data_IF_061725971127
#
_entry.id   IF_061725971127
#
_cell.length_a   1.000
_cell.length_b   1.000
_cell.length_c   1.000
_cell.angle_alpha   90.00
_cell.angle_beta   90.00
_cell.angle_gamma   90.00
#
_symmetry.space_group_name_H-M   'P 1'
#
loop_
_entity.id
_entity.type
_entity.pdbx_description
1 polymer ?
#
# COMPACT_ATOMS: atom_id res chain seq x y z
N UNK A 1 29.05 42.30 51.14
CA UNK A 1 28.41 40.56 49.98
C UNK A 1 27.98 40.58 48.85
N UNK A 2 28.97 40.14 48.16
CA UNK A 2 28.55 40.05 46.12
C UNK A 2 27.24 38.85 46.75
N UNK A 3 26.12 39.26 46.50
CA UNK A 3 25.62 38.11 45.59
C UNK A 3 25.46 37.76 44.18
N UNK A 4 26.40 37.01 43.76
CA UNK A 4 26.40 36.84 42.24
C UNK A 4 24.49 36.59 41.82
N UNK A 5 23.85 36.94 40.86
CA UNK A 5 22.86 36.54 40.78
C UNK A 5 23.42 35.87 39.30
N UNK A 6 23.06 34.28 39.41
CA UNK A 6 23.27 33.60 38.44
C UNK A 6 22.30 33.91 37.38
N UNK A 7 22.05 34.25 35.92
CA UNK A 7 21.19 34.06 34.82
C UNK A 7 19.99 32.94 35.18
N UNK A 8 18.41 32.89 34.91
CA UNK A 8 17.98 31.97 35.09
C UNK A 8 18.08 31.03 33.98
N UNK A 9 18.26 29.75 34.25
CA UNK A 9 18.99 28.29 33.08
C UNK A 9 17.23 28.42 31.95
N UNK A 10 17.54 29.42 31.15
CA UNK A 10 16.26 28.55 30.16
C UNK A 10 16.54 27.55 29.85
N UNK A 11 15.33 26.55 29.97
CA UNK A 11 15.27 25.26 28.99
C UNK A 11 15.43 25.54 27.73
N UNK A 12 16.27 25.51 27.19
CA UNK A 12 16.95 24.90 25.77
C UNK A 12 15.71 23.93 25.61
N UNK A 13 15.00 24.91 24.59
CA UNK A 13 14.12 24.09 23.77
C UNK A 13 14.88 23.90 22.60
N UNK A 14 15.67 22.89 22.50
CA UNK A 14 16.56 22.82 20.93
C UNK A 14 15.24 22.35 20.08
N UNK A 15 15.22 23.47 19.16
CA UNK A 15 14.03 23.11 18.29
C UNK A 15 14.69 22.13 17.32
N UNK A 16 14.26 21.14 17.11
CA UNK A 16 14.86 20.21 15.86
C UNK A 16 15.06 20.80 14.58
N UNK A 17 16.53 21.55 14.35
CA UNK A 17 15.93 21.99 12.82
C UNK A 17 16.54 20.78 12.21
N UNK A 18 16.10 21.00 10.68
CA UNK A 18 16.58 19.93 10.03
C UNK A 18 17.85 20.48 8.98
N UNK A 19 19.01 19.68 9.46
CA UNK A 19 20.19 20.12 9.18
C UNK A 19 20.20 19.88 7.27
N UNK A 20 20.91 20.69 6.62
CA UNK A 20 21.43 20.42 5.41
C UNK A 20 21.23 19.23 5.01
N UNK A 21 22.17 17.75 5.91
CA UNK A 21 21.73 16.66 4.93
C UNK A 21 20.59 15.82 5.30
N UNK A 22 19.87 16.08 6.43
CA UNK A 22 18.45 15.41 6.44
C UNK A 22 17.47 16.43 5.34
N UNK A 23 17.62 17.65 4.86
CA UNK A 23 16.81 17.93 3.48
C UNK A 23 17.43 17.52 2.60
N UNK A 24 18.57 16.99 1.98
CA UNK A 24 18.91 16.45 0.89
C UNK A 24 18.24 15.07 0.85
N UNK A 25 18.56 13.83 1.84
CA UNK A 25 17.28 12.66 1.91
C UNK A 25 16.00 13.19 1.68
N UNK A 26 15.58 13.94 2.34
CA UNK A 26 14.30 13.94 2.13
C UNK A 26 13.65 14.65 1.00
N UNK A 27 14.35 15.12 0.27
CA UNK A 27 14.40 15.44 -0.92
C UNK A 27 14.27 14.40 -1.96
N UNK A 28 15.41 14.03 -1.94
CA UNK A 28 15.70 12.19 -2.99
C UNK A 28 14.30 11.24 -2.14
N UNK A 29 14.42 11.13 -1.07
CA UNK A 29 13.34 9.91 -0.63
C UNK A 29 11.88 10.57 -1.45
N UNK A 30 11.50 11.68 -0.89
CA UNK A 30 10.65 12.28 -2.63
C UNK A 30 10.53 12.30 -3.49
N UNK A 31 11.68 12.17 -3.79
CA UNK A 31 12.18 11.88 -5.61
C UNK A 31 12.13 10.48 -6.00
N UNK A 32 12.14 9.32 -5.33
CA UNK A 32 12.21 7.83 -5.54
C UNK A 32 10.71 7.82 -5.65
N UNK A 33 9.61 8.76 -4.41
CA UNK A 33 8.19 7.83 -3.50
C UNK A 33 7.50 8.82 -4.98
N UNK A 34 7.73 9.67 -5.42
CA UNK A 34 7.34 9.94 -6.19
C UNK A 34 7.39 9.41 -7.69
N UNK A 35 8.67 9.05 -8.05
CA UNK A 35 8.87 7.58 -8.98
C UNK A 35 7.61 6.80 -8.98
N UNK A 36 8.11 5.83 -8.02
CA UNK A 36 7.22 4.72 -7.21
C UNK A 36 5.68 4.84 -7.49
N UNK A 37 5.43 5.77 -6.93
CA UNK A 37 3.67 6.42 -7.42
C UNK A 37 3.48 6.07 -8.80
N UNK A 38 3.96 6.80 -9.86
CA UNK A 38 3.91 6.67 -10.74
C UNK A 38 4.39 5.39 -11.73
N UNK A 39 5.10 4.82 -11.43
CA UNK A 39 5.06 3.67 -11.85
C UNK A 39 4.11 2.47 -11.45
N UNK A 40 3.84 2.60 -10.34
CA UNK A 40 2.29 1.93 -9.58
C UNK A 40 0.70 2.04 -10.26
N UNK A 41 0.62 3.61 -10.51
CA UNK A 41 -0.06 3.58 -11.36
C UNK A 41 -0.69 3.41 -12.52
N UNK A 42 1.22 3.23 -13.53
CA UNK A 42 1.08 2.62 -14.59
C UNK A 42 0.56 1.05 -14.91
N UNK A 43 1.31 0.20 -13.73
CA UNK A 43 1.30 -0.95 -13.79
C UNK A 43 -0.05 -0.97 -13.30
N UNK A 44 -1.00 -0.23 -12.30
CA UNK A 44 -2.45 -0.76 -11.91
C UNK A 44 -3.08 -0.50 -13.48
N UNK A 45 -2.57 0.68 -14.46
CA UNK A 45 -3.57 0.99 -15.41
C UNK A 45 -3.03 -0.27 -16.61
N UNK A 46 -2.19 -1.01 -16.64
CA UNK A 46 -1.61 -1.83 -17.82
C UNK A 46 -2.80 -3.24 -17.19
N UNK A 47 -2.82 -3.22 -15.88
CA UNK A 47 -3.61 -4.21 -15.20
C UNK A 47 -5.09 -4.53 -15.56
N UNK A 48 -5.44 -3.27 -15.60
CA UNK A 48 -7.08 -3.14 -15.31
C UNK A 48 -6.99 -3.12 -17.11
N UNK A 49 -6.45 -2.85 -17.94
CA UNK A 49 -6.49 -2.91 -19.43
C UNK A 49 -6.44 -4.14 -19.60
N UNK A 50 -5.24 -5.26 -19.14
CA UNK A 50 -5.18 -6.68 -19.49
C UNK A 50 -5.99 -7.48 -19.54
N UNK A 51 -6.85 -7.28 -18.16
CA UNK A 51 -8.43 -7.46 -17.21
C UNK A 51 -9.66 -7.78 -18.48
N UNK A 52 -9.64 -6.44 -19.39
CA UNK A 52 -10.65 -6.47 -20.06
C UNK A 52 -10.31 -6.66 -21.61
N UNK A 53 -8.92 -6.70 -22.04
CA UNK A 53 -8.44 -7.10 -23.61
C UNK A 53 -8.22 -8.77 -23.64
N UNK A 54 -7.85 -9.31 -22.56
CA UNK A 54 -7.52 -11.02 -22.98
C UNK A 54 -9.08 -11.86 -22.58
N UNK A 55 -10.30 -11.28 -22.33
CA UNK A 55 -11.19 -12.24 -22.55
C UNK A 55 -11.85 -11.72 -24.07
N UNK A 56 -11.37 -10.22 -23.91
CA UNK A 56 -11.78 -10.00 -25.49
C UNK A 56 -11.71 -10.41 -26.80
N UNK A 57 -10.22 -11.29 -26.37
CA UNK A 57 -9.38 -12.13 -27.68
C UNK A 57 -9.12 -13.36 -27.56
N UNK A 58 -10.69 -13.90 -26.90
CA UNK A 58 -11.07 -15.34 -26.38
C UNK A 58 -10.11 -15.90 -25.13
N UNK A 59 -8.67 -15.33 -24.74
CA UNK A 59 -8.28 -15.63 -23.79
C UNK A 59 -8.53 -16.25 -22.38
N UNK A 60 -9.53 -16.15 -21.68
CA UNK A 60 -9.98 -16.51 -20.29
C UNK A 60 -9.69 -17.87 -19.86
N UNK A 61 -9.44 -18.94 -21.22
CA UNK A 61 -9.25 -19.99 -20.57
C UNK A 61 -7.81 -20.03 -19.84
N UNK A 62 -6.48 -19.05 -20.30
CA UNK A 62 -5.62 -18.80 -19.64
C UNK A 62 -5.26 -18.09 -18.25
N UNK A 63 -6.66 -17.45 -17.81
CA UNK A 63 -6.20 -16.88 -16.24
C UNK A 63 -6.70 -17.77 -15.61
N UNK A 64 -7.42 -19.10 -15.95
CA UNK A 64 -8.61 -20.08 -15.04
C UNK A 64 -7.09 -21.30 -14.80
N UNK A 65 -7.13 -21.41 -13.28
CA UNK A 65 -6.34 -22.76 -12.55
C UNK A 65 -7.52 -23.90 -13.07
N UNK A 66 -6.98 -24.96 -13.11
CA UNK A 66 -7.47 -26.05 -13.88
C UNK A 66 -8.38 -26.62 -12.15
N UNK A 67 -9.74 -26.60 -12.96
CA UNK A 67 -10.59 -27.26 -11.39
C UNK A 67 -11.17 -25.94 -10.51
N UNK A 68 -10.85 -24.53 -11.52
CA UNK A 68 -11.94 -23.43 -11.02
C UNK A 68 -13.20 -23.68 -10.85
N UNK A 69 -14.23 -23.14 -9.60
CA UNK A 69 -15.57 -23.27 -10.11
C UNK A 69 -15.88 -22.36 -10.83
N UNK A 70 -14.81 -21.58 -11.53
CA UNK A 70 -14.82 -19.93 -12.08
C UNK A 70 -15.45 -20.82 -13.72
N UNK A 71 -15.00 -21.49 -14.17
CA UNK A 71 -14.90 -21.97 -15.69
C UNK A 71 -16.44 -23.06 -15.57
N UNK A 72 -17.06 -23.60 -14.79
CA UNK A 72 -18.01 -24.59 -14.94
C UNK A 72 -19.38 -23.98 -14.87
N UNK A 73 -19.31 -22.84 -15.06
CA UNK A 73 -20.51 -21.97 -15.16
C UNK A 73 -20.88 -20.65 -15.92
N UNK A 74 -19.94 -20.76 -16.99
CA UNK A 74 -19.77 -20.22 -18.86
C UNK A 74 -20.77 -20.02 -19.17
N UNK A 75 -21.60 -21.84 -18.82
CA UNK A 75 -22.56 -22.45 -19.74
C UNK A 75 -23.71 -21.89 -19.32
N UNK A 76 -23.90 -20.45 -19.65
CA UNK A 76 -25.25 -20.13 -20.07
C UNK A 76 -26.72 -19.59 -19.43
N UNK A 77 -26.44 -20.08 -18.42
CA UNK A 77 -27.93 -19.35 -17.57
C UNK A 77 -27.73 -19.13 -16.20
N UNK A 78 -26.68 -18.91 -15.39
CA UNK A 78 -26.90 -18.62 -14.21
C UNK A 78 -25.24 -17.70 -13.55
N UNK A 79 -24.43 -18.41 -14.06
CA UNK A 79 -22.86 -18.46 -13.14
C UNK A 79 -22.19 -16.86 -14.05
N UNK A 80 -22.66 -16.55 -15.38
CA UNK A 80 -22.18 -15.27 -15.67
C UNK A 80 -22.30 -13.82 -14.88
N UNK A 81 -23.43 -13.88 -14.56
CA UNK A 81 -23.35 -12.70 -13.67
C UNK A 81 -22.32 -12.48 -12.77
N UNK A 82 -22.34 -13.77 -11.99
CA UNK A 82 -21.38 -13.98 -10.66
C UNK A 82 -20.24 -13.96 -10.70
N UNK A 83 -19.76 -14.86 -11.93
CA UNK A 83 -18.41 -14.60 -12.12
C UNK A 83 -17.94 -13.05 -12.85
N UNK A 84 -18.57 -12.51 -13.59
CA UNK A 84 -18.62 -11.05 -13.43
C UNK A 84 -18.85 -10.15 -11.67
N UNK A 85 -19.29 -10.46 -10.97
CA UNK A 85 -19.43 -10.14 -9.72
C UNK A 85 -17.76 -10.30 -8.95
N UNK A 86 -17.41 -11.46 -9.19
CA UNK A 86 -16.30 -11.79 -8.26
C UNK A 86 -15.02 -11.03 -9.27
N UNK A 87 -15.12 -10.77 -10.79
CA UNK A 87 -13.96 -9.98 -11.24
C UNK A 87 -14.22 -8.92 -11.12
N UNK A 88 -15.24 -7.93 -11.18
CA UNK A 88 -15.72 -6.87 -10.43
C UNK A 88 -14.59 -6.31 -9.07
N UNK A 89 -15.23 -7.29 -7.87
CA UNK A 89 -15.26 -7.68 -7.17
C UNK A 89 -13.21 -7.35 -6.74
N UNK A 90 -12.62 -8.52 -7.44
CA UNK A 90 -11.04 -8.47 -7.44
C UNK A 90 -10.21 -7.41 -7.93
N UNK A 91 -10.99 -6.49 -9.24
CA UNK A 91 -10.79 -5.36 -9.62
C UNK A 91 -10.62 -4.01 -8.71
N UNK A 92 -11.59 -4.05 -8.14
CA UNK A 92 -11.72 -3.06 -7.00
C UNK A 92 -10.58 -2.95 -5.79
N UNK A 93 -10.43 -4.52 -5.28
CA UNK A 93 -9.41 -4.68 -4.00
C UNK A 93 -8.17 -4.55 -4.74
N UNK A 94 -8.48 -5.08 -5.88
CA UNK A 94 -6.79 -5.08 -6.43
C UNK A 94 -6.39 -3.29 -6.45
N UNK A 95 -6.86 -2.48 -7.07
CA UNK A 95 -7.19 -0.91 -7.14
C UNK A 95 -7.08 -0.28 -6.21
N UNK A 96 -7.84 -0.84 -4.83
CA UNK A 96 -7.72 -0.43 -3.74
C UNK A 96 -6.62 -0.85 -3.07
N UNK A 97 -5.86 -1.85 -3.04
CA UNK A 97 -4.10 -2.10 -2.41
C UNK A 97 -3.28 -1.58 -2.97
N UNK A 98 -3.68 -1.63 -4.60
CA UNK A 98 -2.17 -0.50 -5.13
C UNK A 98 -2.42 0.67 -5.23
N UNK A 99 -3.71 1.09 -5.65
CA UNK A 99 -4.15 3.03 -6.09
C UNK A 99 -3.76 3.46 -4.83
N UNK A 100 -4.42 3.04 -3.16
CA UNK A 100 -4.28 3.90 -2.39
C UNK A 100 -2.53 4.03 -2.13
N UNK A 101 -1.82 3.36 -1.94
CA UNK A 101 -0.70 3.16 -1.50
C UNK A 101 0.24 4.34 -2.34
N UNK A 102 0.03 4.03 -3.66
CA UNK A 102 0.61 5.10 -5.13
C UNK A 102 -0.37 6.47 -4.65
N UNK A 103 -1.34 6.60 -4.09
CA UNK A 103 -1.77 7.98 -4.21
C UNK A 103 -0.50 8.73 -3.03
N UNK A 104 -0.90 7.91 -1.77
CA UNK A 104 -0.05 8.47 -0.24
C UNK A 104 1.39 8.84 -0.56
N UNK A 105 1.68 7.67 -1.23
CA UNK A 105 3.10 7.84 -1.54
C UNK A 105 3.24 9.65 -2.81
N UNK A 106 2.27 9.57 -3.23
CA UNK A 106 2.83 10.47 -4.81
C UNK A 106 2.11 11.87 -3.77
N UNK A 107 1.09 11.84 -2.68
CA UNK A 107 0.96 12.71 -2.11
C UNK A 107 1.87 13.51 -0.80
N UNK A 108 2.88 12.14 -0.46
CA UNK A 108 4.01 12.72 0.55
C UNK A 108 5.08 13.59 0.31
N UNK A 109 5.51 12.79 -0.83
CA UNK A 109 6.54 13.02 -2.31
C UNK A 109 6.37 14.47 -2.65
N UNK A 110 4.95 14.95 -2.83
CA UNK A 110 4.57 16.78 -3.24
C UNK A 110 4.79 17.79 -2.23
N UNK A 111 4.38 17.44 -0.91
CA UNK A 111 4.17 17.68 0.16
C UNK A 111 5.57 18.15 0.86
N UNK A 112 6.31 17.06 0.79
CA UNK A 112 7.75 16.91 1.43
C UNK A 112 8.65 18.33 0.13
N UNK A 113 8.22 18.06 -0.99
CA UNK A 113 9.09 18.67 -1.71
C UNK A 113 8.66 20.14 -1.25
N UNK A 114 7.45 20.61 -1.59
CA UNK A 114 7.07 21.87 -0.81
C UNK A 114 7.25 22.46 0.44
N UNK A 115 7.42 21.57 1.44
CA UNK A 115 7.79 21.88 2.72
C UNK A 115 9.45 22.22 2.70
N UNK A 116 9.97 21.38 2.14
CA UNK A 116 11.76 21.70 1.96
C UNK A 116 11.93 23.67 1.05
N UNK A 117 11.34 23.46 -0.06
CA UNK A 117 11.61 24.85 -0.77
C UNK A 117 10.94 25.83 0.03
N UNK A 118 9.82 25.84 0.63
CA UNK A 118 9.45 27.13 0.99
C UNK A 118 9.33 27.10 2.37
N UNK A 119 10.64 26.24 3.09
CA UNK A 119 10.58 26.82 4.73
C UNK A 119 9.47 26.42 5.79
N UNK A 120 8.22 25.65 4.98
CA UNK A 120 6.86 25.53 5.32
C UNK A 120 6.93 24.02 6.75
N UNK A 121 6.82 24.51 7.82
CA UNK A 121 6.85 23.15 8.67
C UNK A 121 5.69 22.68 8.91
N UNK A 122 4.54 23.47 8.57
CA UNK A 122 2.89 22.37 8.61
C UNK A 122 3.01 21.73 7.00
N UNK A 123 3.54 22.37 6.14
CA UNK A 123 3.56 21.37 4.78
C UNK A 123 4.36 19.79 5.24
N UNK A 124 5.68 19.99 5.98
CA UNK A 124 6.46 19.05 6.24
C UNK A 124 5.77 18.11 7.50
N UNK A 125 5.11 18.29 8.51
CA UNK A 125 4.41 17.63 9.08
C UNK A 125 3.15 16.96 8.38
N UNK A 126 2.77 17.93 7.71
CA UNK A 126 1.48 17.38 6.74
C UNK A 126 1.58 15.92 5.42
N UNK A 127 3.46 15.98 4.98
CA UNK A 127 4.16 15.46 4.79
C UNK A 127 4.11 13.67 4.95
N UNK A 128 4.93 14.08 6.22
CA UNK A 128 4.88 12.83 7.33
C UNK A 128 3.25 12.34 7.63
N UNK A 129 2.56 12.84 8.12
CA UNK A 129 1.31 12.14 8.27
C UNK A 129 0.62 11.27 7.41
N UNK A 130 1.19 11.33 5.82
CA UNK A 130 0.85 10.94 4.86
C UNK A 130 1.56 9.52 4.41
N UNK A 131 2.58 9.68 5.11
CA UNK A 131 3.84 8.75 5.14
C UNK A 131 2.98 7.94 6.37
N UNK A 132 3.11 7.86 7.32
CA UNK A 132 2.36 7.32 8.15
C UNK A 132 1.04 6.57 7.79
N UNK A 133 0.10 7.11 7.25
CA UNK A 133 -0.85 6.42 6.69
C UNK A 133 -0.49 5.69 5.89
N UNK A 134 0.65 5.52 4.85
CA UNK A 134 0.73 4.26 4.34
C UNK A 134 1.55 3.17 4.91
N UNK A 135 2.29 3.80 5.87
CA UNK A 135 2.85 2.45 6.86
C UNK A 135 1.47 2.04 7.96
N UNK A 136 1.00 2.47 8.16
CA UNK A 136 -0.47 1.97 8.96
C UNK A 136 -0.89 0.92 7.91
N UNK A 137 -1.15 1.56 6.69
CA UNK A 137 -2.31 0.41 5.73
C UNK A 137 -1.26 -0.54 5.66
N UNK A 138 -0.01 -0.73 5.37
CA UNK A 138 0.91 -2.07 5.54
C UNK A 138 1.14 -2.97 6.36
N UNK A 139 1.03 -1.92 7.61
CA UNK A 139 0.67 -3.16 8.97
C UNK A 139 -0.34 -3.79 9.09
N UNK A 140 -1.32 -2.84 8.70
CA UNK A 140 -2.92 -3.80 8.71
C UNK A 140 -2.99 -4.91 8.02
N UNK A 141 -2.54 -4.47 6.52
CA UNK A 141 -2.36 -5.82 5.83
C UNK A 141 -1.64 -6.93 6.38
N UNK A 142 -0.57 -6.52 6.52
CA UNK A 142 0.96 -7.60 7.07
C UNK A 142 -0.22 -8.18 8.72
N UNK A 143 -0.53 -7.65 9.49
CA UNK A 143 -1.55 -8.75 10.56
C UNK A 143 -2.70 -9.65 9.92
N UNK A 144 -3.23 -9.06 8.93
CA UNK A 144 -4.46 -9.42 8.43
C UNK A 144 -3.61 -11.17 7.68
N UNK A 145 -2.23 -10.75 7.12
CA UNK A 145 -1.41 -11.72 6.21
C UNK A 145 -0.99 -13.05 7.15
N UNK A 146 -0.64 -12.53 7.84
CA UNK A 146 -0.01 -13.33 9.71
C UNK A 146 -0.72 -14.04 10.11
N UNK A 147 -2.11 -13.50 10.35
CA UNK A 147 -3.30 -14.20 11.10
C UNK A 147 -3.93 -15.45 9.82
N UNK A 148 -3.62 -14.42 8.91
CA UNK A 148 -4.31 -15.87 7.32
C UNK A 148 -3.36 -16.97 7.54
N UNK A 149 -1.68 -16.88 7.24
CA UNK A 149 -0.77 -17.97 7.66
C UNK A 149 -0.85 -18.88 8.33
N UNK A 150 -0.98 -18.14 10.06
CA UNK A 150 -1.38 -19.25 10.95
C UNK A 150 -2.12 -20.15 10.87
N UNK A 151 -3.39 -19.17 10.82
CA UNK A 151 -4.89 -20.41 10.42
C UNK A 151 -4.69 -21.15 9.30
N UNK A 152 -4.01 -21.01 7.99
CA UNK A 152 -3.66 -21.98 6.96
C UNK A 152 -2.96 -23.17 7.32
N UNK A 153 -1.68 -23.07 8.43
CA UNK A 153 -0.79 -23.94 8.93
C UNK A 153 -1.72 -24.74 9.75
N UNK A 154 -2.70 -24.32 10.61
CA UNK A 154 -3.50 -24.98 11.67
C UNK A 154 -4.43 -26.21 10.83
N UNK A 155 -4.94 -25.67 9.71
CA UNK A 155 -5.93 -26.57 8.40
C UNK A 155 -5.04 -27.10 8.07
N UNK A 156 -3.63 -27.44 7.45
CA UNK A 156 -2.66 -27.96 6.83
C UNK A 156 -2.66 -29.30 7.76
N UNK A 157 -2.32 -29.19 9.21
CA UNK A 157 -1.95 -29.78 10.19
C UNK A 157 -3.04 -30.89 10.45
N UNK A 158 -4.18 -29.92 10.72
CA UNK A 158 -5.40 -30.63 11.29
C UNK A 158 -6.15 -31.90 9.59
N UNK A 159 -6.52 -31.27 8.55
CA UNK A 159 -6.45 -31.71 6.92
C UNK A 159 -5.60 -33.14 6.62
N UNK A 160 -4.37 -33.04 7.05
CA UNK A 160 -2.98 -33.85 7.09
C UNK A 160 -2.87 -34.73 7.66
N UNK A 161 -3.30 -34.84 9.42
CA UNK A 161 -3.48 -35.66 9.93
C UNK A 161 -5.05 -36.79 9.77
N UNK A 162 -5.82 -36.28 9.34
CA UNK A 162 -7.25 -36.66 9.12
C UNK A 162 -7.07 -37.27 8.07
N UNK A 163 -6.32 -37.20 6.92
CA UNK A 163 -6.08 -37.62 5.35
C UNK A 163 -5.45 -38.79 6.02
N UNK A 164 -4.55 -39.18 6.81
CA UNK A 164 -3.76 -39.94 7.06
C UNK A 164 -4.49 -40.89 7.94
N UNK A 165 -5.49 -40.86 8.39
CA UNK A 165 -5.89 -41.82 9.35
C UNK A 165 -7.19 -42.56 8.36
N UNK A 166 -7.59 -41.84 7.21
CA UNK A 166 -8.12 -42.56 6.18
C UNK A 166 -7.89 -43.15 5.29
#
# INVERSE_FOLDING_TARGET
MNLQQNPPSTPSTSSLVIDAQSRRYLLETAGWGKFISIVMFILLGIWFLLLILIPLLGGMDAFSPPGSPMMKNMDGDSGDAFALLLIILLMAIYGLLIGLPAYYLWKYSTRIKRALTQNNQRLLTEGFQRLLFLFRFYGILTMISVGIYVLSLVFIVIFGIVAALN
#
